data_IF_126088162701
#
_entry.id   IF_126088162701
#
_cell.length_a   1.000
_cell.length_b   1.000
_cell.length_c   1.000
_cell.angle_alpha   90.00
_cell.angle_beta   90.00
_cell.angle_gamma   90.00
#
_symmetry.space_group_name_H-M   'P 1'
#
loop_
_entity.id
_entity.type
_entity.pdbx_description
1 polymer ?
#
# COMPACT_ATOMS: atom_id res chain seq x y z
N UNK A 1 -12.60 11.06 -29.08
CA UNK A 1 -12.98 10.85 -27.88
C UNK A 1 -13.67 9.23 -27.07
N UNK A 2 -12.83 8.58 -27.02
CA UNK A 2 -13.32 7.18 -26.38
C UNK A 2 -13.67 7.22 -24.72
N UNK A 3 -14.98 7.71 -24.62
CA UNK A 3 -15.43 7.63 -22.92
C UNK A 3 -15.17 6.25 -22.28
N UNK A 4 -14.16 6.00 -21.92
CA UNK A 4 -13.54 4.79 -20.57
C UNK A 4 -14.44 5.35 -19.14
N UNK A 5 -15.62 6.31 -18.93
CA UNK A 5 -15.42 6.29 -18.15
C UNK A 5 -16.79 4.97 -17.58
N UNK A 6 -16.56 4.54 -16.33
CA UNK A 6 -17.27 3.07 -15.86
C UNK A 6 -17.54 3.32 -14.34
N UNK A 7 -19.10 3.36 -13.90
CA UNK A 7 -19.21 2.72 -12.71
C UNK A 7 -19.59 1.55 -12.23
N UNK A 8 -19.13 0.85 -11.31
CA UNK A 8 -19.25 -0.47 -10.97
C UNK A 8 -19.97 -0.71 -9.74
N UNK A 9 -21.07 -1.41 -9.50
CA UNK A 9 -21.80 -1.73 -8.37
C UNK A 9 -22.51 -2.61 -8.04
N UNK A 10 -22.19 -3.77 -9.21
CA UNK A 10 -21.80 -5.66 -8.60
C UNK A 10 -21.46 -5.90 -7.90
N UNK A 11 -21.47 -6.91 -7.15
CA UNK A 11 -20.65 -7.63 -5.84
C UNK A 11 -19.26 -7.91 -6.50
N UNK A 12 -18.99 -8.15 -7.61
CA UNK A 12 -18.05 -8.68 -7.96
C UNK A 12 -17.78 -8.15 -9.34
N UNK A 13 -16.36 -7.92 -9.82
CA UNK A 13 -16.21 -7.35 -11.18
C UNK A 13 -14.92 -7.84 -11.76
N UNK A 14 -14.87 -7.25 -13.04
CA UNK A 14 -13.74 -7.13 -13.45
C UNK A 14 -13.04 -5.54 -14.31
N UNK A 15 -11.95 -4.57 -14.22
CA UNK A 15 -12.11 -3.64 -14.72
C UNK A 15 -10.61 -3.77 -15.56
N UNK A 16 -10.40 -3.64 -16.73
CA UNK A 16 -9.55 -3.36 -17.18
C UNK A 16 -9.35 -2.46 -18.08
N UNK A 17 -7.55 -2.17 -18.77
CA UNK A 17 -7.70 -1.22 -19.35
C UNK A 17 -8.31 -1.53 -20.86
N UNK A 18 -8.61 -0.07 -21.56
CA UNK A 18 -8.89 -0.25 -22.60
C UNK A 18 -8.32 -1.13 -23.92
N UNK A 19 -9.23 -1.88 -25.02
CA UNK A 19 -8.19 -2.53 -25.62
C UNK A 19 -7.83 -4.14 -25.04
N UNK A 20 -7.62 -4.14 -23.80
CA UNK A 20 -7.21 -5.57 -22.87
C UNK A 20 -7.82 -6.73 -23.75
N UNK A 21 -6.52 -7.40 -24.12
CA UNK A 21 -5.27 -7.45 -23.96
C UNK A 21 -4.73 -7.34 -24.87
N UNK A 22 -5.04 -6.59 -25.88
CA UNK A 22 -3.95 -5.80 -27.24
C UNK A 22 -4.19 -4.42 -26.12
N UNK A 23 -2.89 -3.63 -26.96
CA UNK A 23 -2.09 -2.58 -26.32
C UNK A 23 -3.16 -1.31 -26.09
N UNK A 24 -3.07 -0.86 -25.35
CA UNK A 24 -4.05 0.12 -24.75
C UNK A 24 -4.12 1.66 -25.77
N UNK A 25 -4.85 2.43 -26.00
CA UNK A 25 -4.98 3.53 -26.45
C UNK A 25 -3.96 4.89 -25.86
N UNK A 26 -3.45 5.69 -27.17
CA UNK A 26 -2.79 6.86 -26.31
C UNK A 26 -3.73 7.58 -26.11
N UNK A 27 -3.29 8.95 -24.91
CA UNK A 27 -3.73 10.29 -24.97
C UNK A 27 -4.93 9.88 -24.05
N UNK A 28 -5.40 8.65 -22.88
CA UNK A 28 -6.17 8.65 -22.41
C UNK A 28 -6.58 9.05 -21.21
N UNK A 29 -7.95 9.34 -20.72
CA UNK A 29 -8.21 9.76 -19.27
C UNK A 29 -9.30 8.73 -18.96
N UNK A 30 -9.37 7.60 -18.38
CA UNK A 30 -10.17 6.59 -17.77
C UNK A 30 -10.37 6.98 -16.49
N UNK A 31 -11.90 6.80 -16.11
CA UNK A 31 -11.92 6.40 -14.69
C UNK A 31 -13.62 5.46 -14.03
N UNK A 32 -12.80 4.38 -13.67
CA UNK A 32 -13.59 3.37 -12.90
C UNK A 32 -13.59 3.88 -11.49
N UNK A 33 -14.80 3.80 -11.23
CA UNK A 33 -15.40 3.71 -9.98
C UNK A 33 -16.36 2.97 -9.15
N UNK A 34 -15.83 2.27 -8.37
CA UNK A 34 -16.55 0.47 -7.84
C UNK A 34 -17.55 1.84 -6.64
N UNK A 35 -18.51 1.18 -6.73
CA UNK A 35 -19.54 1.98 -5.67
C UNK A 35 -20.29 0.47 -4.80
N UNK A 36 -19.48 0.79 -3.62
CA UNK A 36 -20.10 -0.38 -2.91
C UNK A 36 -21.33 -0.14 -1.82
N UNK A 37 -22.16 -1.29 -1.53
CA UNK A 37 -23.31 -0.92 0.09
C UNK A 37 -22.62 -0.60 1.02
N UNK A 38 -23.54 0.01 1.88
CA UNK A 38 -22.72 -0.22 3.36
C UNK A 38 -22.40 -1.59 4.21
N UNK A 39 -21.52 -1.22 4.83
CA UNK A 39 -21.33 -2.73 5.57
C UNK A 39 -20.33 -3.51 4.73
N UNK A 40 -19.82 -2.81 3.51
CA UNK A 40 -19.25 -3.37 2.76
C UNK A 40 -17.82 -3.81 2.62
N UNK A 41 -16.62 -4.29 2.58
CA UNK A 41 -15.07 -4.34 2.36
C UNK A 41 -15.32 -4.51 0.64
N UNK A 42 -14.54 -3.85 -0.06
CA UNK A 42 -14.13 -3.96 -1.53
C UNK A 42 -12.45 -4.57 -1.32
N UNK A 43 -12.56 -5.52 -1.99
CA UNK A 43 -10.68 -5.99 -2.53
C UNK A 43 -10.60 -5.66 -4.03
N UNK A 44 -9.98 -5.04 -4.27
CA UNK A 44 -8.98 -5.24 -5.18
C UNK A 44 -7.74 -6.10 -5.67
N UNK A 45 -7.61 -6.74 -6.65
CA UNK A 45 -6.37 -7.40 -7.06
C UNK A 45 -6.29 -7.36 -8.50
N UNK A 46 -5.11 -6.95 -8.67
CA UNK A 46 -4.37 -7.07 -10.31
C UNK A 46 -4.20 -8.24 -10.72
N UNK A 47 -4.48 -8.76 -12.02
CA UNK A 47 -4.02 -10.03 -12.62
C UNK A 47 -3.05 -9.94 -13.14
N UNK A 48 -3.28 -8.86 -13.90
CA UNK A 48 -2.00 -8.54 -14.99
C UNK A 48 -1.83 -7.00 -14.70
N UNK A 49 -0.59 -6.62 -15.12
CA UNK A 49 0.08 -5.18 -15.03
C UNK A 49 1.22 -4.70 -15.80
N UNK A 50 0.93 -3.89 -16.80
CA UNK A 50 2.13 -4.03 -17.56
C UNK A 50 1.68 -2.13 -17.94
N UNK A 51 2.13 -1.37 -17.75
CA UNK A 51 2.32 0.17 -18.45
C UNK A 51 4.12 0.78 -18.43
N UNK A 52 3.19 1.38 -19.08
CA UNK A 52 4.96 2.79 -19.68
C UNK A 52 5.05 3.22 -18.25
N UNK A 53 6.89 3.12 -17.99
CA UNK A 53 7.31 3.46 -17.05
C UNK A 53 9.19 4.61 -17.49
N UNK A 54 9.17 5.35 -16.85
CA UNK A 54 10.33 5.96 -17.21
C UNK A 54 11.65 4.54 -16.99
N UNK A 55 12.15 4.78 -18.52
CA UNK A 55 13.46 4.06 -18.77
C UNK A 55 14.42 4.61 -17.80
N UNK A 56 14.33 5.87 -17.34
CA UNK A 56 15.99 6.35 -17.21
C UNK A 56 16.23 6.10 -15.66
N UNK A 57 14.82 5.83 -14.82
CA UNK A 57 14.98 5.35 -13.67
C UNK A 57 15.16 4.00 -12.83
N UNK A 58 16.10 3.89 -12.37
CA UNK A 58 16.62 2.05 -11.47
C UNK A 58 15.36 2.28 -10.39
N UNK A 59 14.22 1.82 -10.71
CA UNK A 59 12.96 1.30 -9.94
C UNK A 59 11.74 1.99 -10.46
N UNK A 60 10.97 2.20 -9.88
CA UNK A 60 8.99 1.89 -10.12
C UNK A 60 8.99 3.88 -10.84
N UNK A 61 10.00 4.96 -10.37
CA UNK A 61 9.77 6.06 -10.66
C UNK A 61 8.59 6.70 -10.52
N UNK A 62 8.46 7.88 -10.64
CA UNK A 62 7.51 9.03 -10.30
C UNK A 62 6.59 8.95 -11.35
N UNK A 63 6.32 7.48 -11.74
CA UNK A 63 5.10 7.09 -13.04
C UNK A 63 5.34 8.25 -13.70
N UNK A 64 5.80 8.79 -14.90
CA UNK A 64 5.82 10.69 -15.03
C UNK A 64 5.14 10.23 -16.63
N UNK A 65 4.92 9.04 -16.91
CA UNK A 65 4.50 8.48 -18.49
C UNK A 65 2.72 8.40 -18.76
N UNK A 66 2.90 7.09 -18.25
CA UNK A 66 1.75 6.35 -18.20
C UNK A 66 1.85 5.80 -16.21
N UNK A 67 0.52 5.85 -15.99
CA UNK A 67 0.39 5.46 -14.84
C UNK A 67 -1.39 5.10 -14.22
N UNK A 68 -1.66 4.23 -13.40
CA UNK A 68 -3.02 4.02 -12.59
C UNK A 68 -2.74 4.64 -11.13
N UNK A 69 -3.81 5.55 -11.00
CA UNK A 69 -4.56 6.07 -9.36
C UNK A 69 -5.11 5.36 -9.04
N UNK A 70 -5.21 4.60 -7.45
CA UNK A 70 -6.26 4.16 -7.04
C UNK A 70 -6.48 5.27 -5.93
N UNK A 71 -7.60 5.25 -5.38
CA UNK A 71 -8.05 6.36 -4.63
C UNK A 71 -8.82 5.96 -3.55
N UNK A 72 -9.06 5.63 -2.60
CA UNK A 72 -10.01 5.52 -1.60
C UNK A 72 -10.97 6.15 -1.28
N UNK A 73 -11.87 6.40 -2.52
CA UNK A 73 -12.97 7.78 -2.60
C UNK A 73 -13.04 8.08 -3.87
N UNK A 74 -13.66 9.64 -4.38
CA UNK A 74 -13.62 10.17 -5.14
C UNK A 74 -12.19 10.49 -6.02
N UNK A 75 -12.20 10.33 -7.56
CA UNK A 75 -10.20 10.76 -8.07
C UNK A 75 -10.30 12.15 -7.68
N UNK A 76 -8.97 12.84 -6.97
CA UNK A 76 -8.59 13.88 -6.72
C UNK A 76 -9.38 14.48 -5.42
N UNK A 77 -9.96 13.72 -4.44
CA UNK A 77 -11.16 14.04 -3.62
C UNK A 77 -10.58 13.06 -2.56
N UNK A 78 -10.74 11.82 -2.50
CA UNK A 78 -10.55 10.87 -1.42
C UNK A 78 -8.95 10.78 -1.39
N UNK A 79 -8.24 10.33 -0.46
CA UNK A 79 -7.11 9.70 -0.24
C UNK A 79 -6.37 9.00 -1.25
N UNK A 80 -5.48 9.33 -1.89
CA UNK A 80 -4.38 8.59 -2.94
C UNK A 80 -3.84 6.92 -2.12
N UNK A 81 -3.89 6.09 -3.11
CA UNK A 81 -3.66 5.14 -2.30
C UNK A 81 -2.44 4.72 -2.60
N UNK A 82 -1.98 4.84 -3.91
CA UNK A 82 -0.84 4.23 -4.70
C UNK A 82 -0.81 4.82 -5.97
N UNK A 83 0.38 5.58 -6.66
CA UNK A 83 0.36 5.75 -8.06
C UNK A 83 0.97 4.78 -8.50
N UNK A 84 1.52 3.48 -9.69
CA UNK A 84 1.20 2.61 -9.98
C UNK A 84 1.57 3.11 -11.58
N UNK A 85 2.41 2.03 -12.15
CA UNK A 85 3.40 1.94 -13.49
C UNK A 85 4.14 0.91 -13.71
N UNK A 86 4.94 0.52 -15.08
CA UNK A 86 5.64 -0.26 -15.18
C UNK A 86 4.96 -1.99 -15.05
N UNK A 87 5.55 -3.01 -14.84
CA UNK A 87 5.53 -4.10 -14.78
C UNK A 87 5.33 -5.11 -13.27
N UNK A 88 5.56 -4.21 -12.36
CA UNK A 88 5.14 -4.72 -11.22
C UNK A 88 3.96 -4.77 -10.64
N UNK A 89 2.95 -5.70 -10.81
CA UNK A 89 1.85 -6.17 -10.02
C UNK A 89 1.73 -4.99 -8.54
N UNK A 90 0.54 -4.11 -8.77
CA UNK A 90 0.17 -3.45 -7.72
C UNK A 90 -0.28 -4.57 -6.58
N UNK A 91 -0.15 -4.09 -4.86
CA UNK A 91 -0.46 -5.00 -4.07
C UNK A 91 -2.03 -5.03 -4.18
N UNK A 92 -2.20 -6.01 -3.18
CA UNK A 92 -3.93 -6.01 -2.94
C UNK A 92 -4.35 -4.81 -2.30
N UNK A 93 -5.41 -4.21 -2.52
CA UNK A 93 -6.16 -3.02 -1.87
C UNK A 93 -7.26 -3.77 -0.96
N UNK A 94 -7.37 -3.16 -0.04
CA UNK A 94 -9.17 -3.15 0.60
C UNK A 94 -9.65 -2.04 1.10
N UNK A 95 -10.61 -1.74 0.20
CA UNK A 95 -11.35 -0.58 0.98
C UNK A 95 -12.35 -0.54 1.39
N UNK A 96 -13.09 0.02 2.86
CA UNK A 96 -14.10 0.02 3.41
C UNK A 96 -14.96 1.42 3.20
N UNK A 97 -14.74 2.12 2.46
CA UNK A 97 -15.35 4.09 2.61
C UNK A 97 -16.83 3.92 1.69
N UNK A 98 -17.03 2.88 0.96
CA UNK A 98 -17.79 2.69 0.07
C UNK A 98 -17.50 3.16 -1.12
N UNK A 99 -16.59 3.58 -1.23
CA UNK A 99 -16.07 4.34 -3.01
C UNK A 99 -14.56 3.88 -3.47
N UNK A 100 -14.29 3.23 -4.34
CA UNK A 100 -13.12 2.83 -4.44
C UNK A 100 -12.79 3.24 -6.06
N UNK A 101 -11.68 4.61 -6.44
CA UNK A 101 -11.83 4.80 -7.47
C UNK A 101 -10.18 4.29 -8.18
N UNK A 102 -10.47 4.33 -9.60
CA UNK A 102 -8.80 3.81 -10.68
C UNK A 102 -9.39 5.36 -11.43
N UNK A 103 -7.98 5.86 -11.44
CA UNK A 103 -7.80 7.02 -13.10
C UNK A 103 -6.79 6.01 -13.51
N UNK A 104 -6.52 6.11 -14.78
CA UNK A 104 -5.82 5.74 -15.87
C UNK A 104 -5.65 6.58 -16.63
N UNK A 105 -4.44 7.06 -16.60
CA UNK A 105 -4.09 8.03 -17.16
C UNK A 105 -2.82 7.38 -18.56
N UNK A 106 -2.91 7.39 -19.72
CA UNK A 106 -1.73 7.41 -20.78
C UNK A 106 -1.58 8.62 -21.46
N UNK A 107 -0.25 8.55 -22.26
CA UNK A 107 0.30 9.76 -22.65
C UNK A 107 0.52 9.44 -24.29
N UNK A 108 0.92 10.30 -25.20
CA UNK A 108 1.12 10.00 -26.73
C UNK A 108 1.77 9.21 -27.33
N UNK A 109 2.43 8.67 -26.50
CA UNK A 109 3.18 7.58 -26.97
C UNK A 109 3.77 6.01 -25.96
N UNK A 110 4.22 4.90 -27.04
CA UNK A 110 4.76 3.88 -26.24
C UNK A 110 3.89 3.37 -25.51
N UNK A 111 2.71 2.47 -25.57
CA UNK A 111 1.47 1.84 -25.05
C UNK A 111 2.33 0.21 -24.91
N UNK A 112 1.73 0.15 -23.64
CA UNK A 112 2.03 -1.41 -23.22
C UNK A 112 0.29 -2.62 -22.85
N UNK A 113 1.10 -3.49 -22.21
CA UNK A 113 -0.15 -4.55 -22.49
C UNK A 113 -1.65 -4.09 -21.62
N UNK A 114 -1.21 -2.69 -20.55
CA UNK A 114 -2.41 -2.55 -19.61
C UNK A 114 -2.55 -3.07 -18.62
N UNK A 115 -3.98 -3.62 -18.23
CA UNK A 115 -4.03 -4.44 -16.50
C UNK A 115 -5.16 -4.53 -16.96
N UNK A 116 -5.36 -5.78 -16.00
CA UNK A 116 -6.62 -6.71 -15.78
C UNK A 116 -6.70 -6.39 -14.14
N UNK A 117 -7.74 -6.36 -13.96
CA UNK A 117 -7.86 -6.44 -12.29
C UNK A 117 -9.49 -6.90 -11.90
N UNK A 118 -9.43 -7.32 -10.91
CA UNK A 118 -10.47 -7.88 -10.22
C UNK A 118 -10.94 -7.48 -9.17
N UNK A 119 -12.45 -7.09 -8.57
CA UNK A 119 -12.55 -6.79 -7.37
C UNK A 119 -13.78 -7.35 -6.81
N UNK A 120 -14.25 -7.94 -5.42
CA UNK A 120 -14.90 -8.53 -4.85
C UNK A 120 -15.18 -8.05 -3.64
N UNK A 121 -16.99 -7.66 -2.71
CA UNK A 121 -17.56 -6.77 -2.37
C UNK A 121 -17.46 -7.76 -1.01
N UNK A 122 -17.07 -7.93 -0.11
CA UNK A 122 -17.42 -8.89 1.31
C UNK A 122 -18.36 -8.15 2.05
N UNK A 123 -19.76 -8.73 2.53
CA UNK A 123 -20.31 -8.16 3.29
C UNK A 123 -19.52 -8.35 4.53
N UNK A 124 -19.34 -6.99 5.90
CA UNK A 124 -18.61 -7.66 6.64
C UNK A 124 -19.55 -7.34 7.98
N UNK A 125 -19.70 -8.61 8.92
CA UNK A 125 -20.48 -8.66 10.31
C UNK A 125 -20.25 -8.90 10.95
N UNK A 126 -19.91 -7.77 12.17
CA UNK A 126 -19.24 -7.18 13.10
C UNK A 126 -20.07 -7.68 14.22
N UNK A 127 -19.54 -9.18 15.27
CA UNK A 127 -19.42 -9.47 16.50
C UNK A 127 -20.02 -8.65 17.64
N UNK A 128 -20.72 -8.86 18.67
CA UNK A 128 -21.16 -8.24 19.72
C UNK A 128 -19.79 -8.16 20.84
N UNK A 129 -18.84 -9.57 20.55
CA UNK A 129 -17.65 -9.85 21.55
C UNK A 129 -16.88 -9.24 20.51
N UNK A 130 -16.53 -8.36 19.48
CA UNK A 130 -15.56 -7.75 18.76
C UNK A 130 -14.67 -7.34 19.57
N UNK A 131 -13.38 -7.42 19.71
CA UNK A 131 -12.17 -6.48 20.48
C UNK A 131 -11.46 -6.08 19.13
N UNK A 132 -11.22 -4.85 19.08
CA UNK A 132 -10.48 -4.22 18.16
C UNK A 132 -8.73 -4.57 18.43
N UNK A 133 -8.13 -5.59 18.34
CA UNK A 133 -6.72 -6.11 18.68
C UNK A 133 -6.66 -6.99 17.38
N UNK A 134 -6.95 -7.28 16.34
CA UNK A 134 -6.65 -8.17 15.21
C UNK A 134 -5.60 -7.73 14.54
N UNK A 135 -4.21 -7.97 14.36
CA UNK A 135 -3.08 -8.01 13.95
C UNK A 135 -3.05 -7.32 12.27
N UNK A 136 -2.84 -6.48 11.97
CA UNK A 136 -2.76 -5.46 10.44
C UNK A 136 -1.97 -6.95 9.75
N UNK A 137 -0.94 -7.29 9.99
CA UNK A 137 -0.58 -8.24 9.33
C UNK A 137 1.04 -8.42 8.90
N UNK A 138 1.63 -7.30 10.03
CA UNK A 138 3.37 -7.72 9.65
C UNK A 138 3.69 -9.44 9.53
N UNK A 139 3.69 -10.07 10.39
CA UNK A 139 3.58 -11.39 10.61
C UNK A 139 3.01 -12.32 9.19
N UNK A 140 1.68 -11.71 9.32
CA UNK A 140 1.36 -12.69 8.12
C UNK A 140 1.43 -12.12 6.62
N UNK A 141 1.94 -11.32 6.47
CA UNK A 141 2.54 -10.78 4.97
C UNK A 141 1.55 -10.15 4.47
N UNK A 142 0.46 -10.12 5.41
CA UNK A 142 -1.06 -8.63 4.91
C UNK A 142 -0.43 -7.64 4.60
N UNK A 143 0.38 -7.54 5.11
CA UNK A 143 1.36 -5.79 4.81
C UNK A 143 2.36 -6.31 3.16
N UNK A 144 2.23 -5.45 2.63
CA UNK A 144 3.46 -5.74 1.59
C UNK A 144 4.83 -5.35 2.27
N UNK A 145 5.85 -5.86 1.39
CA UNK A 145 7.80 -4.95 2.03
C UNK A 145 7.68 -4.00 1.79
N UNK A 146 6.63 -3.48 0.45
CA UNK A 146 6.63 -2.07 0.15
C UNK A 146 6.01 -0.76 0.98
N UNK A 147 5.11 -1.22 1.67
CA UNK A 147 4.45 -0.92 2.94
C UNK A 147 5.41 -0.60 4.38
N UNK A 148 6.27 -1.23 3.87
CA UNK A 148 7.67 -0.95 5.30
C UNK A 148 8.85 -0.11 4.54
N UNK A 149 9.06 0.79 4.71
CA UNK A 149 10.60 1.47 5.19
C UNK A 149 10.61 2.23 6.18
N UNK A 150 12.29 3.10 6.20
CA UNK A 150 12.71 3.11 7.54
C UNK A 150 13.83 4.46 6.92
N UNK A 151 14.19 4.94 8.13
CA UNK A 151 15.27 6.09 7.72
C UNK A 151 16.40 5.51 6.91
N UNK A 152 17.10 4.41 7.34
CA UNK A 152 18.16 4.17 6.56
C UNK A 152 18.09 2.27 7.40
N UNK A 153 18.77 1.51 6.31
CA UNK A 153 19.17 0.03 6.78
C UNK A 153 20.38 -0.17 6.99
N UNK A 154 21.09 -0.75 7.92
CA UNK A 154 22.41 -1.68 7.80
C UNK A 154 22.82 -1.83 6.59
N UNK A 155 24.38 -2.07 6.29
CA UNK A 155 24.83 -1.35 4.95
C UNK A 155 25.26 -3.01 4.25
N UNK A 156 25.14 -4.13 5.41
CA UNK A 156 25.24 -5.08 4.57
C UNK A 156 24.24 -6.17 3.87
N UNK A 157 23.04 -5.68 3.62
CA UNK A 157 21.52 -5.85 2.91
C UNK A 157 21.16 -7.13 3.88
N UNK A 158 21.41 -7.28 4.95
CA UNK A 158 21.03 -8.34 5.74
C UNK A 158 20.13 -8.07 6.82
N UNK A 159 19.93 -6.35 6.89
CA UNK A 159 19.01 -6.05 8.11
C UNK A 159 18.14 -4.82 7.23
N UNK A 160 17.12 -5.76 6.44
CA UNK A 160 16.78 -4.54 5.68
C UNK A 160 15.04 -4.04 6.84
N UNK A 161 14.03 -3.19 5.64
CA UNK A 161 12.71 -2.80 6.69
C UNK A 161 11.50 -4.21 6.68
N UNK A 162 12.00 -4.74 5.50
CA UNK A 162 11.38 -5.74 5.20
C UNK A 162 11.14 -7.34 6.13
N UNK A 163 12.87 -6.81 6.92
CA UNK A 163 12.69 -7.93 7.90
C UNK A 163 12.27 -7.62 9.28
N UNK A 164 11.66 -6.49 9.44
CA UNK A 164 11.02 -5.91 10.43
C UNK A 164 9.60 -6.82 11.09
N UNK A 165 9.25 -7.84 10.35
CA UNK A 165 7.71 -8.86 10.46
C UNK A 165 7.84 -9.51 11.83
N UNK A 166 6.97 -9.52 12.81
CA UNK A 166 6.71 -10.35 13.96
C UNK A 166 7.26 -11.91 13.71
N UNK A 167 8.19 -12.45 14.67
CA UNK A 167 8.63 -13.79 14.56
C UNK A 167 9.06 -14.06 13.32
N UNK A 168 9.82 -13.23 12.47
CA UNK A 168 10.91 -13.25 11.55
C UNK A 168 12.19 -14.15 11.61
N UNK A 169 12.49 -15.73 10.81
CA UNK A 169 13.16 -16.43 11.15
C UNK A 169 14.77 -16.04 11.15
N UNK A 170 14.53 -15.16 10.25
CA UNK A 170 16.10 -14.69 9.85
C UNK A 170 16.44 -13.34 10.75
N UNK A 171 17.50 -12.22 10.38
CA UNK A 171 18.13 -11.43 11.10
C UNK A 171 16.59 -10.16 11.29
N UNK A 172 16.63 -8.76 11.37
CA UNK A 172 15.65 -8.12 11.46
C UNK A 172 16.12 -6.81 10.76
N UNK A 173 15.03 -5.53 11.08
CA UNK A 173 15.65 -4.37 10.47
C UNK A 173 16.20 -3.52 11.59
N UNK A 174 17.58 -3.54 11.10
CA UNK A 174 18.90 -2.19 11.94
C UNK A 174 19.00 -1.54 11.27
N UNK A 175 18.81 0.10 12.05
CA UNK A 175 19.55 1.00 11.07
C UNK A 175 20.97 1.26 10.94
N UNK A 176 21.15 1.86 9.67
CA UNK A 176 22.59 2.41 9.51
C UNK A 176 23.75 3.07 10.63
N UNK A 177 23.55 3.20 11.59
CA UNK A 177 23.73 4.37 12.85
C UNK A 177 22.18 3.71 14.36
N UNK A 178 23.10 3.43 15.51
CA UNK A 178 22.41 3.38 16.47
C UNK A 178 22.41 5.06 17.08
N UNK A 179 21.27 6.00 16.66
CA UNK A 179 20.65 6.61 16.90
C UNK A 179 19.38 7.00 16.84
N UNK A 180 18.71 7.82 18.20
CA UNK A 180 17.52 8.26 18.41
C UNK A 180 16.36 8.79 17.73
N UNK A 181 17.06 9.50 16.05
CA UNK A 181 16.55 9.62 15.17
C UNK A 181 16.14 8.62 14.04
N UNK A 182 16.51 7.67 14.13
CA UNK A 182 16.11 6.72 13.38
C UNK A 182 14.68 6.17 13.61
N UNK A 183 14.48 5.78 12.51
CA UNK A 183 12.87 5.08 12.10
C UNK A 183 12.33 4.30 11.36
N UNK A 184 11.64 3.57 11.87
CA UNK A 184 11.10 2.23 10.88
C UNK A 184 9.52 3.11 10.81
N UNK A 185 8.88 2.71 9.51
CA UNK A 185 7.70 2.86 9.35
C UNK A 185 6.84 2.18 8.77
N UNK A 186 5.45 1.95 8.49
CA UNK A 186 4.56 0.81 8.11
C UNK A 186 3.66 1.77 7.36
N UNK A 187 2.82 1.95 6.48
CA UNK A 187 1.94 2.64 5.61
C UNK A 187 0.89 1.52 5.62
N UNK A 188 -0.13 1.79 6.21
CA UNK A 188 -1.50 0.88 6.73
C UNK A 188 -2.52 1.35 5.40
N UNK A 189 -1.91 2.16 4.31
CA UNK A 189 -2.76 2.86 2.93
C UNK A 189 -4.25 3.35 2.93
N UNK A 190 -5.11 3.01 4.56
CA UNK A 190 -6.04 3.31 5.16
C UNK A 190 -6.33 3.39 5.71
N UNK A 191 -6.95 4.22 6.08
CA UNK A 191 -7.25 5.08 8.06
C UNK A 191 -7.53 3.24 9.05
N UNK A 192 -6.79 3.15 9.63
CA UNK A 192 -7.49 2.55 10.64
C UNK A 192 -7.36 2.68 12.06
N UNK A 193 -7.75 2.14 13.10
CA UNK A 193 -7.49 2.21 14.47
C UNK A 193 -6.39 1.46 14.99
N UNK A 194 -5.13 1.93 15.31
CA UNK A 194 -4.32 1.42 15.95
C UNK A 194 -4.75 1.50 18.00
N UNK A 195 -4.81 -0.17 18.16
CA UNK A 195 -4.73 0.04 19.66
C UNK A 195 -3.67 -0.69 20.51
N UNK A 196 -2.78 -1.25 19.46
CA UNK A 196 -1.98 -1.63 20.53
C UNK A 196 -0.13 -1.54 19.43
N UNK A 197 0.41 -2.06 19.71
CA UNK A 197 2.13 -2.03 19.00
C UNK A 197 2.79 -3.26 20.06
N UNK A 198 3.05 -4.73 19.21
CA UNK A 198 3.87 -5.53 19.46
C UNK A 198 5.36 -5.53 19.21
N UNK A 199 6.58 -5.44 19.29
CA UNK A 199 7.67 -5.70 19.35
C UNK A 199 8.55 -6.57 19.42
N UNK A 200 9.80 -6.82 18.89
CA UNK A 200 10.53 -8.51 19.44
C UNK A 200 12.55 -7.40 19.12
N UNK A 201 13.38 -7.87 19.95
CA UNK A 201 14.82 -8.45 19.21
C UNK A 201 14.59 -8.83 18.10
N UNK A 202 16.48 -9.10 17.75
CA UNK A 202 16.61 -10.13 17.11
C UNK A 202 17.34 -10.67 17.49
N UNK A 203 18.43 -11.86 17.25
CA UNK A 203 19.24 -12.18 17.53
C UNK A 203 20.25 -12.69 16.04
N UNK A 204 21.34 -12.41 15.27
CA UNK A 204 22.30 -11.94 14.73
C UNK A 204 22.83 -13.48 14.21
N UNK A 205 22.07 -13.94 12.96
CA UNK A 205 22.71 -15.35 12.23
C UNK A 205 24.05 -15.23 12.14
N UNK A 206 24.68 -14.16 11.68
CA UNK A 206 26.37 -14.21 11.61
C UNK A 206 27.30 -14.57 13.49
N UNK A 207 26.49 -13.90 14.39
CA UNK A 207 27.23 -13.28 15.37
C UNK A 207 26.66 -13.79 16.75
N UNK A 208 25.57 -14.23 16.28
CA UNK A 208 24.52 -15.12 17.85
C UNK A 208 24.00 -13.77 18.75
N UNK A 209 24.99 -12.86 18.52
CA UNK A 209 25.22 -11.22 19.23
C UNK A 209 23.07 -11.20 19.85
N UNK A 210 22.64 -10.93 20.68
CA UNK A 210 21.26 -10.49 20.59
C UNK A 210 20.64 -8.92 20.85
N UNK A 211 20.16 -7.86 20.03
CA UNK A 211 20.11 -6.65 19.96
C UNK A 211 17.96 -6.27 20.16
N UNK A 212 18.12 -5.64 20.93
CA UNK A 212 16.54 -5.12 21.12
C UNK A 212 16.76 -3.74 21.74
N UNK A 213 15.03 -3.05 21.67
CA UNK A 213 14.70 -1.85 21.48
C UNK A 213 14.20 -2.13 22.63
N UNK A 214 15.33 -0.78 24.07
CA UNK A 214 14.47 -1.02 24.98
C UNK A 214 13.16 -0.11 25.25
N UNK A 215 13.18 1.09 24.72
CA UNK A 215 12.09 2.21 24.73
C UNK A 215 12.20 2.83 23.46
N UNK A 216 10.60 3.70 23.15
CA UNK A 216 10.58 4.17 21.37
C UNK A 216 9.30 5.17 21.93
N UNK A 217 9.00 6.38 20.62
CA UNK A 217 7.97 6.59 20.75
C UNK A 217 7.25 6.43 19.68
N UNK A 218 5.98 6.69 19.46
CA UNK A 218 5.14 6.66 18.19
C UNK A 218 4.75 8.32 17.64
N UNK A 219 4.98 7.32 16.21
CA UNK A 219 4.71 8.98 15.36
C UNK A 219 3.35 8.71 14.70
N UNK A 220 2.50 9.04 14.13
CA UNK A 220 1.01 8.76 13.34
C UNK A 220 0.98 9.68 12.33
N UNK A 221 0.68 9.60 11.15
CA UNK A 221 0.24 10.10 10.04
C UNK A 221 -0.69 9.76 9.70
N UNK A 222 -2.00 11.10 8.76
CA UNK A 222 -2.80 10.61 7.91
C UNK A 222 -2.11 10.76 6.64
N UNK A 223 -1.57 11.05 6.11
CA UNK A 223 -0.44 11.59 4.75
C UNK A 223 0.71 10.93 4.33
N UNK A 224 1.28 10.74 5.58
CA UNK A 224 2.68 10.32 5.76
C UNK A 224 3.75 11.50 5.19
N UNK A 225 3.31 13.17 5.89
CA UNK A 225 3.78 14.13 5.14
C UNK A 225 3.86 14.83 6.56
N UNK A 226 2.97 15.28 7.57
CA UNK A 226 2.07 15.76 8.52
C UNK A 226 2.06 14.88 9.48
N UNK A 227 3.22 14.66 10.66
CA UNK A 227 3.12 13.64 11.82
C UNK A 227 3.25 14.37 13.03
N UNK A 228 2.42 13.08 14.25
CA UNK A 228 2.22 13.69 15.36
C UNK A 228 2.58 12.99 16.41
N UNK A 229 3.29 13.10 17.01
CA UNK A 229 4.13 12.42 18.46
C UNK A 229 2.71 11.94 19.35
N UNK A 230 2.86 10.46 19.46
CA UNK A 230 1.68 10.09 20.63
C UNK A 230 2.78 10.47 21.83
N UNK A 231 1.58 11.48 22.71
CA UNK A 231 1.62 11.41 23.79
C UNK A 231 0.75 11.08 24.92
N UNK A 232 1.00 10.54 26.26
CA UNK A 232 0.47 9.96 27.35
C UNK A 232 0.48 11.42 28.17
N UNK A 233 -0.75 12.10 28.47
CA UNK A 233 -0.44 12.66 29.48
C UNK A 233 -0.70 14.30 29.10
N UNK A 234 -1.10 15.23 29.82
CA UNK A 234 -1.34 16.85 29.21
C UNK A 234 -0.49 17.34 27.73
N UNK A 235 -1.50 17.52 27.12
CA UNK A 235 -2.38 18.79 26.20
C UNK A 235 -1.23 20.31 26.55
N UNK A 236 -0.70 20.38 26.40
CA UNK A 236 0.27 21.84 26.06
C UNK A 236 0.54 22.72 25.19
#
# INVERSE_FOLDING_TARGET
>A
TEHCFRNFSAPTGVIESPGFPDKYPHNLECSFIIISPPQTEVTLSFQTFDLENDPLLMGEGECKYDWLDVWDGLPQVGPLIGRYCGTKIPPKIQSSTGLLSLSFHTDMAVAKDGFSARYNMTRKEVSDTFHCSSAFGLESGKISDDQISASTSFYDGRWQPRQARLNNEDNAWTPAEDSNKEYIQVDLQFLKVLTGIATQGAVSKETQKSYYVTTFKLELSTNGEDWMIYRHGKNH
#
